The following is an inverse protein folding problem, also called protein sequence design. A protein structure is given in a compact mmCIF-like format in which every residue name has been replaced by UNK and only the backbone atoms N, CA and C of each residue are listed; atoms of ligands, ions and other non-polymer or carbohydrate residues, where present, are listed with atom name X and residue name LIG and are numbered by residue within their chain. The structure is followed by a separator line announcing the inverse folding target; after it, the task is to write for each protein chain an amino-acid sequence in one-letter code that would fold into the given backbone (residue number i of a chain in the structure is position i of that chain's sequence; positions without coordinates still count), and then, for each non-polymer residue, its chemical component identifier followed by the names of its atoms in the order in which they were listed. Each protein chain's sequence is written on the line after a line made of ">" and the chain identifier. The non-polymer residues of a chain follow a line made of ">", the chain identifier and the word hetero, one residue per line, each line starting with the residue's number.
data_IF_561137958373
#
_entry.id   IF_561137958373
#
_cell.length_a   1.000
_cell.length_b   1.000
_cell.length_c   1.000
_cell.angle_alpha   90.00
_cell.angle_beta   90.00
_cell.angle_gamma   90.00
#
_symmetry.space_group_name_H-M   'P 1'
#
loop_
_entity.id
_entity.type
_entity.pdbx_description
1 polymer ?
#
# COMPACT_ATOMS: atom_id res chain seq x y z
N UNK A 1 10.68 23.57 -9.82
CA UNK A 1 10.31 23.97 -10.90
C UNK A 1 10.84 25.38 -11.65
N UNK A 2 11.03 24.77 -12.41
CA UNK A 2 11.44 26.01 -13.66
C UNK A 2 10.76 25.70 -14.91
N UNK A 3 9.61 27.23 -14.58
CA UNK A 3 8.78 27.34 -16.24
C UNK A 3 7.48 26.41 -16.00
N UNK A 4 6.17 27.33 -16.59
CA UNK A 4 5.18 26.92 -16.72
C UNK A 4 4.84 25.29 -17.19
N UNK A 5 5.68 24.49 -18.13
CA UNK A 5 5.53 23.16 -18.66
C UNK A 5 5.68 22.36 -17.73
N UNK A 6 7.18 22.78 -16.60
CA UNK A 6 7.19 21.90 -15.44
C UNK A 6 5.63 21.59 -14.39
N UNK A 7 5.16 22.78 -14.09
CA UNK A 7 3.76 22.64 -13.33
C UNK A 7 2.98 21.88 -14.03
N UNK A 8 2.62 22.22 -15.30
CA UNK A 8 1.63 20.66 -15.82
C UNK A 8 1.93 19.48 -15.50
N UNK A 9 3.11 19.39 -15.91
CA UNK A 9 3.67 18.03 -16.21
C UNK A 9 4.02 17.52 -14.74
N UNK A 10 4.23 17.94 -13.35
CA UNK A 10 4.14 18.05 -12.55
C UNK A 10 2.54 17.72 -11.75
N UNK A 11 2.03 18.39 -12.26
CA UNK A 11 0.63 18.37 -11.84
C UNK A 11 0.17 16.80 -12.56
N UNK A 12 0.20 16.78 -13.78
CA UNK A 12 -0.58 15.53 -14.49
C UNK A 12 0.02 14.18 -13.80
N UNK A 13 1.33 14.28 -13.38
CA UNK A 13 2.04 13.28 -12.25
C UNK A 13 0.83 13.11 -10.98
N UNK A 14 0.67 14.28 -10.95
CA UNK A 14 0.04 14.77 -9.17
C UNK A 14 -1.40 13.97 -9.21
N UNK A 15 -2.48 13.84 -10.55
CA UNK A 15 -3.50 13.41 -10.84
C UNK A 15 -3.64 12.10 -11.10
N UNK A 16 -2.40 11.56 -11.53
CA UNK A 16 -2.05 9.83 -11.60
C UNK A 16 -1.75 9.44 -10.50
N UNK A 17 -1.19 10.09 -9.39
CA UNK A 17 -0.88 9.78 -8.33
C UNK A 17 -1.75 9.49 -7.26
N UNK A 18 -2.99 10.12 -7.56
CA UNK A 18 -3.98 10.41 -6.61
C UNK A 18 -3.85 11.36 -5.52
N UNK A 19 -3.72 12.93 -5.81
CA UNK A 19 -3.12 13.71 -5.46
C UNK A 19 -4.69 14.02 -3.97
N UNK A 20 -4.51 14.79 -2.94
CA UNK A 20 -5.81 15.40 -2.27
C UNK A 20 -6.40 16.66 -3.67
N UNK A 21 -7.54 16.39 -3.26
CA UNK A 21 -8.78 17.10 -4.13
C UNK A 21 -8.61 16.29 -5.36
N UNK A 22 -7.94 15.50 -6.49
CA UNK A 22 -7.97 14.62 -7.51
C UNK A 22 -8.04 13.31 -7.54
N UNK A 23 -8.31 13.31 -5.93
CA UNK A 23 -8.37 11.24 -5.96
C UNK A 23 -9.38 10.73 -6.05
N UNK A 24 -10.40 10.94 -6.01
CA UNK A 24 -12.00 10.27 -6.26
C UNK A 24 -11.91 9.27 -7.70
N UNK A 25 -11.10 9.73 -8.39
CA UNK A 25 -11.26 8.94 -9.93
C UNK A 25 -10.75 6.94 -9.26
N UNK A 26 -9.60 7.07 -8.52
CA UNK A 26 -9.32 5.74 -7.82
C UNK A 26 -9.89 5.23 -7.11
N UNK A 27 -10.74 6.06 -6.30
CA UNK A 27 -11.44 5.48 -5.18
C UNK A 27 -13.23 4.56 -5.32
N UNK A 28 -13.00 5.79 -6.78
CA UNK A 28 -14.28 4.64 -7.53
C UNK A 28 -14.84 3.98 -8.30
N UNK A 29 -13.40 4.55 -9.48
CA UNK A 29 -12.84 3.38 -10.52
C UNK A 29 -12.52 1.80 -10.17
N UNK A 30 -11.49 1.82 -9.27
CA UNK A 30 -10.71 0.51 -8.56
C UNK A 30 -11.18 -0.37 -8.39
N UNK A 31 -12.67 0.00 -7.26
CA UNK A 31 -13.54 -0.65 -7.13
C UNK A 31 -14.81 -1.37 -7.81
N UNK A 32 -15.19 -1.05 -9.32
CA UNK A 32 -15.68 -0.95 -10.21
C UNK A 32 -15.35 -1.69 -10.91
N UNK A 33 -13.71 -2.25 -11.13
CA UNK A 33 -13.18 -3.16 -11.94
C UNK A 33 -13.35 -4.47 -11.94
N UNK A 34 -12.87 -5.44 -12.55
CA UNK A 34 -12.39 -7.04 -12.35
C UNK A 34 -11.81 -7.04 -11.00
N UNK A 35 -11.52 -8.11 -10.89
CA UNK A 35 -10.74 -8.49 -9.85
C UNK A 35 -9.57 -9.02 -10.26
N UNK A 36 -9.03 -9.07 -11.76
CA UNK A 36 -7.92 -8.93 -12.09
C UNK A 36 -7.16 -7.75 -12.50
N UNK A 37 -8.03 -6.60 -12.82
CA UNK A 37 -8.38 -5.27 -13.25
C UNK A 37 -7.66 -4.49 -12.11
N UNK A 38 -8.46 -4.57 -11.25
CA UNK A 38 -7.65 -3.68 -10.00
C UNK A 38 -6.50 -4.26 -9.79
N UNK A 39 -6.15 -5.58 -9.37
CA UNK A 39 -4.49 -5.96 -9.03
C UNK A 39 -3.56 -5.29 -10.10
N UNK A 40 -3.99 -5.11 -11.65
CA UNK A 40 -3.18 -4.40 -12.61
C UNK A 40 -3.06 -3.27 -12.26
N UNK A 41 -4.27 -2.51 -12.04
CA UNK A 41 -4.07 -0.70 -11.68
C UNK A 41 -3.63 -0.37 -10.36
N UNK A 42 -4.10 -0.91 -9.39
CA UNK A 42 -3.23 -1.26 -7.55
C UNK A 42 -1.48 -1.11 -8.18
N UNK A 43 -1.12 -1.98 -8.99
CA UNK A 43 0.25 -2.52 -8.98
C UNK A 43 1.30 -1.57 -9.71
N UNK A 44 0.40 -0.93 -11.04
CA UNK A 44 1.38 -0.21 -11.82
C UNK A 44 1.19 0.90 -11.79
N UNK A 45 -0.55 1.45 -12.13
CA UNK A 45 -0.96 2.94 -12.36
C UNK A 45 -0.16 4.24 -11.80
N UNK A 46 -0.50 4.07 -10.04
CA UNK A 46 0.51 5.06 -9.20
C UNK A 46 1.79 5.27 -9.23
N UNK A 47 2.23 3.83 -9.38
CA UNK A 47 3.90 3.40 -9.00
C UNK A 47 4.56 3.75 -10.26
N UNK A 48 4.26 3.89 -11.42
CA UNK A 48 4.66 4.74 -12.61
C UNK A 48 4.59 6.09 -12.27
N UNK A 49 3.45 6.67 -11.77
CA UNK A 49 3.77 8.30 -11.73
C UNK A 49 4.79 8.32 -10.61
N UNK A 50 4.86 7.28 -9.06
CA UNK A 50 5.70 7.71 -8.23
C UNK A 50 6.67 7.37 -9.09
N UNK A 51 7.73 6.95 -9.99
CA UNK A 51 8.65 6.69 -10.85
C UNK A 51 9.19 8.02 -11.57
N UNK A 52 7.86 8.20 -11.93
CA UNK A 52 7.97 9.66 -13.03
C UNK A 52 8.56 11.20 -11.64
N UNK A 53 7.99 11.06 -10.96
CA UNK A 53 8.31 12.23 -9.69
C UNK A 53 9.85 12.30 -9.04
N UNK A 54 10.10 10.28 -8.61
CA UNK A 54 10.92 9.86 -8.50
C UNK A 54 12.28 10.22 -9.38
N UNK A 55 12.15 10.30 -10.86
CA UNK A 55 12.86 10.98 -11.52
C UNK A 55 12.90 12.67 -12.20
N UNK A 56 11.77 12.57 -12.06
CA UNK A 56 11.75 14.42 -12.32
C UNK A 56 11.96 15.43 -11.34
N UNK A 57 11.41 15.34 -10.03
CA UNK A 57 11.23 16.40 -9.34
C UNK A 57 11.82 16.12 -7.53
N UNK A 58 12.57 14.89 -7.55
CA UNK A 58 13.92 14.80 -5.94
C UNK A 58 13.75 16.12 -5.36
N UNK A 59 13.41 16.13 -3.90
CA UNK A 59 13.92 17.31 -3.16
C UNK A 59 12.87 18.11 -3.58
N UNK A 60 11.50 18.32 -3.90
CA UNK A 60 10.55 19.20 -4.38
C UNK A 60 9.75 19.36 -2.69
N UNK A 61 9.63 20.57 -2.26
CA UNK A 61 9.66 20.80 -1.22
C UNK A 61 7.83 20.47 -1.17
N UNK A 62 6.84 20.99 -1.92
CA UNK A 62 5.80 20.86 -2.08
C UNK A 62 5.20 19.25 -1.76
N UNK A 63 5.99 18.20 -2.44
CA UNK A 63 5.70 17.08 -2.35
C UNK A 63 5.47 16.86 -0.89
N UNK A 64 6.19 16.93 0.12
CA UNK A 64 6.39 16.49 1.31
C UNK A 64 5.07 16.60 2.24
N UNK A 65 4.47 18.60 2.07
CA UNK A 65 3.32 18.21 2.67
C UNK A 65 1.93 17.70 1.69
N UNK A 66 1.86 17.80 0.20
CA UNK A 66 1.22 16.94 -0.45
C UNK A 66 0.82 15.33 0.01
N UNK A 67 1.96 14.57 0.22
CA UNK A 67 2.43 13.36 1.06
C UNK A 67 1.62 13.42 2.24
N UNK A 68 2.05 14.33 3.15
CA UNK A 68 1.37 14.46 4.16
C UNK A 68 -0.19 14.24 4.35
N UNK A 69 -0.25 14.99 3.26
CA UNK A 69 -2.08 14.87 3.07
C UNK A 69 -2.27 13.77 2.64
N UNK A 70 -1.64 12.98 1.63
CA UNK A 70 -2.12 11.70 1.26
C UNK A 70 -2.02 10.76 2.28
N UNK A 71 -1.04 10.31 3.11
CA UNK A 71 -0.91 9.86 3.59
C UNK A 71 -2.02 9.77 5.43
N UNK A 72 -2.57 10.78 5.30
CA UNK A 72 -3.66 11.07 6.48
C UNK A 72 -4.79 10.95 6.62
N UNK A 73 -5.24 11.88 5.21
CA UNK A 73 -7.13 11.90 4.91
C UNK A 73 -7.62 10.83 4.43
N UNK A 74 -6.98 9.67 4.02
CA UNK A 74 -7.58 8.33 3.54
C UNK A 74 -8.15 7.47 4.38
N UNK A 75 -7.27 7.46 5.87
CA UNK A 75 -7.62 6.99 6.91
C UNK A 75 -9.15 7.13 7.34
N UNK A 76 -9.41 8.18 7.52
CA UNK A 76 -11.10 8.73 7.85
C UNK A 76 -11.76 7.33 7.05
N UNK A 77 -11.84 7.85 5.28
CA UNK A 77 -12.67 7.18 4.80
C UNK A 77 -12.74 5.74 4.89
N UNK A 78 -11.50 5.31 4.84
CA UNK A 78 -11.52 4.11 4.77
C UNK A 78 -11.90 3.16 6.47
N UNK A 79 -11.73 3.72 7.21
CA UNK A 79 -12.33 3.22 8.64
C UNK A 79 -13.99 3.24 8.36
N UNK A 80 -14.81 4.21 8.22
CA UNK A 80 -15.85 4.69 7.83
C UNK A 80 -16.66 3.62 6.47
N UNK A 81 -15.86 2.90 5.94
CA UNK A 81 -16.49 2.62 4.20
C UNK A 81 -16.13 1.01 5.06
N UNK A 82 -17.57 0.46 4.14
CA UNK A 82 -18.08 -1.18 4.26
C UNK A 82 -17.85 -1.60 3.61
N UNK A 83 -17.55 -0.91 1.96
CA UNK A 83 -16.90 -1.97 0.66
C UNK A 83 -15.04 -2.53 0.72
N UNK A 84 -15.13 -3.65 1.40
CA UNK A 84 -13.02 -3.90 1.45
C UNK A 84 -12.23 -3.29 0.41
N UNK A 85 -12.84 -3.52 -1.11
CA UNK A 85 -12.19 -3.31 -2.35
C UNK A 85 -12.08 -1.21 -2.20
N UNK A 86 -12.84 -0.94 -1.75
CA UNK A 86 -13.11 0.29 -1.70
C UNK A 86 -12.00 1.21 -0.71
N UNK A 87 -11.89 0.18 0.75
CA UNK A 87 -11.21 0.31 1.43
C UNK A 87 -9.40 0.50 1.46
N UNK A 88 -8.91 -0.95 0.68
CA UNK A 88 -8.09 -0.87 -0.20
C UNK A 88 -7.58 0.22 -1.04
N UNK A 89 -9.12 0.59 -2.01
CA UNK A 89 -8.41 1.86 -2.72
C UNK A 89 -7.99 2.72 -1.73
N UNK A 90 -8.56 3.66 -1.15
CA UNK A 90 -8.40 4.67 0.23
C UNK A 90 -6.51 4.24 0.81
N UNK A 91 -6.69 3.16 1.31
CA UNK A 91 -5.45 2.55 1.64
C UNK A 91 -4.28 3.17 0.67
N UNK A 92 -4.43 2.71 -0.78
CA UNK A 92 -3.80 2.49 -1.56
C UNK A 92 -3.21 4.45 -1.45
N UNK A 93 -4.17 5.17 -1.92
CA UNK A 93 -3.78 7.01 -1.77
C UNK A 93 -2.96 7.01 -0.31
N UNK A 94 -3.14 6.14 0.86
CA UNK A 94 -2.20 6.32 1.74
C UNK A 94 -0.90 6.07 1.54
N UNK A 95 -0.86 4.86 0.83
CA UNK A 95 0.81 4.07 1.19
C UNK A 95 1.55 4.93 0.06
N UNK A 96 0.82 5.75 -1.12
CA UNK A 96 1.63 6.25 -1.88
C UNK A 96 1.91 7.60 -1.38
N UNK A 97 1.19 8.23 -0.48
CA UNK A 97 1.72 9.43 0.35
C UNK A 97 3.06 9.65 0.99
N UNK A 98 3.21 7.74 1.82
CA UNK A 98 4.65 7.93 2.07
C UNK A 98 5.23 7.78 1.14
N UNK A 99 5.45 7.31 -0.16
CA UNK A 99 5.88 7.27 -1.10
C UNK A 99 6.50 8.93 -1.73
N UNK A 100 5.49 9.82 -1.91
CA UNK A 100 5.50 11.05 -1.96
C UNK A 100 6.53 12.16 -1.41
N UNK A 101 6.00 11.77 0.33
CA UNK A 101 6.84 12.29 1.18
C UNK A 101 8.43 12.00 1.05
N UNK A 102 8.65 10.52 1.05
CA UNK A 102 10.14 10.68 0.66
C UNK A 102 11.10 10.93 -0.63
N UNK A 103 10.13 11.07 -1.59
CA UNK A 103 10.63 12.03 -2.70
C UNK A 103 11.04 13.61 -2.46
N UNK A 104 9.88 14.07 -1.84
CA UNK A 104 9.76 15.33 -1.39
C UNK A 104 10.78 15.65 0.06
N UNK A 105 11.86 14.97 0.73
CA UNK A 105 12.54 15.07 1.71
C UNK A 105 13.79 15.08 0.72
N UNK A 106 13.90 14.21 -0.63
CA UNK A 106 14.94 14.32 -1.28
C UNK A 106 16.02 14.11 -0.96
N UNK A 107 16.46 13.40 -0.12
CA UNK A 107 17.90 12.53 0.56
C UNK A 107 17.99 11.25 -0.14
N UNK A 108 19.53 10.75 0.10
CA UNK A 108 19.66 9.38 -0.83
C UNK A 108 18.34 8.04 -0.05
N UNK A 109 18.66 8.46 1.59
CA UNK A 109 17.98 7.41 2.17
C UNK A 109 16.57 7.82 1.79
N UNK A 110 16.69 8.96 1.71
CA UNK A 110 14.49 8.70 1.64
C UNK A 110 13.95 8.52 0.46
N UNK A 111 14.79 8.55 -0.36
CA UNK A 111 14.19 8.11 -2.25
C UNK A 111 14.62 6.46 -2.45
N UNK A 112 15.61 6.02 -1.20
CA UNK A 112 15.93 4.93 -1.43
C UNK A 112 14.49 4.19 -0.59
N UNK A 113 13.77 4.65 0.58
CA UNK A 113 13.56 4.19 1.27
C UNK A 113 11.74 4.32 -0.28
N UNK A 114 11.56 5.56 -0.20
CA UNK A 114 10.54 5.56 -1.71
C UNK A 114 10.45 4.60 -2.85
N UNK A 115 11.54 3.85 -2.95
CA UNK A 115 11.94 3.31 -4.33
C UNK A 115 11.69 1.77 -3.27
N UNK A 116 11.98 1.61 -2.19
CA UNK A 116 12.11 0.37 -1.66
C UNK A 116 10.47 0.34 -1.37
N UNK A 117 9.60 1.48 -0.80
CA UNK A 117 7.99 1.34 -0.83
C UNK A 117 7.63 0.81 -1.69
N UNK A 118 7.59 0.80 -3.15
CA UNK A 118 7.39 1.01 -4.16
C UNK A 118 7.29 -0.44 -5.00
N UNK A 119 8.23 -1.30 -4.21
CA UNK A 119 8.14 -2.79 -4.36
C UNK A 119 7.89 -3.20 -3.27
N UNK A 120 7.76 -3.10 -2.30
CA UNK A 120 6.64 -3.56 -1.09
C UNK A 120 5.35 -3.41 -0.99
N UNK A 121 4.84 -1.87 -1.45
CA UNK A 121 3.32 -2.11 -1.86
C UNK A 121 3.42 -2.82 -2.98
N UNK A 122 3.79 -2.76 -4.12
CA UNK A 122 2.87 -3.59 -4.82
C UNK A 122 2.82 -4.96 -4.56
N UNK A 123 3.92 -5.70 -3.69
CA UNK A 123 3.76 -7.11 -3.21
C UNK A 123 2.00 -7.31 -1.93
N UNK A 124 2.35 -6.04 -1.15
CA UNK A 124 1.53 -6.34 -0.41
C UNK A 124 0.19 -6.03 -0.60
N UNK A 125 -0.18 -4.69 -1.37
CA UNK A 125 -1.23 -4.78 -2.09
C UNK A 125 -1.97 -5.52 -3.02
N UNK A 126 -0.76 -6.10 -3.79
CA UNK A 126 -1.27 -7.26 -5.01
C UNK A 126 -1.78 -8.77 -4.28
N UNK A 127 -0.99 -8.56 -2.88
CA UNK A 127 -1.34 -10.23 -2.09
C UNK A 127 -2.98 -9.27 -1.37
N UNK A 128 -3.26 -8.22 -0.89
CA UNK A 128 -4.61 -7.91 -0.26
C UNK A 128 -5.59 -7.96 -1.20
N UNK A 129 -5.86 -7.12 -2.62
CA UNK A 129 -6.33 -7.51 -3.29
C UNK A 129 -6.80 -8.97 -4.12
N UNK A 130 -5.67 -9.67 -4.07
CA UNK A 130 -6.13 -10.84 -4.60
C UNK A 130 -6.57 -11.47 -3.83
N UNK A 131 -6.30 -11.69 -2.24
CA UNK A 131 -7.23 -11.91 -1.26
C UNK A 131 -8.97 -11.61 -1.44
N UNK A 132 -8.85 -10.35 -0.96
CA UNK A 132 -10.24 -9.69 -1.40
C UNK A 132 -11.13 -10.02 -2.50
N UNK A 133 -10.48 -10.33 -3.63
CA UNK A 133 -10.38 -10.57 -5.25
C UNK A 133 -10.90 -12.37 -5.23
N UNK A 134 -10.59 -13.08 -4.77
CA UNK A 134 -10.84 -14.18 -4.09
C UNK A 134 -11.72 -14.91 -3.45
N UNK A 135 -11.99 -13.47 -2.51
CA UNK A 135 -12.82 -13.76 -1.49
C UNK A 135 -14.53 -13.17 -2.67
N UNK A 136 -14.24 -12.38 -2.86
CA UNK A 136 -15.40 -11.89 -4.32
C UNK A 136 -15.63 -12.61 -5.36
N UNK A 137 -14.44 -13.54 -5.66
CA UNK A 137 -15.26 -14.90 -6.96
C UNK A 137 -15.59 -15.65 -6.21
N UNK A 138 -15.43 -16.34 -5.06
CA UNK A 138 -16.08 -17.47 -4.47
C UNK A 138 -17.35 -16.91 -4.02
N UNK A 139 -17.77 -15.76 -3.24
CA UNK A 139 -18.87 -15.31 -2.59
C UNK A 139 -20.02 -14.28 -3.25
N UNK A 140 -19.49 -13.69 -4.28
CA UNK A 140 -20.50 -12.68 -5.24
C UNK A 140 -20.54 -11.36 -4.26
N UNK A 141 -19.73 -11.31 -3.00
CA UNK A 141 -19.70 -10.55 -1.86
C UNK A 141 -18.46 -9.56 -1.58
N UNK A 142 -18.63 -8.91 -1.23
CA UNK A 142 -17.57 -7.43 -1.14
C UNK A 142 -17.46 -6.59 0.31
N UNK A 143 -18.79 -6.48 0.68
CA UNK A 143 -19.15 -5.67 1.99
C UNK A 143 -19.08 -6.36 2.92
N UNK A 144 -18.17 -5.87 4.15
CA UNK A 144 -18.07 -6.30 5.53
C UNK A 144 -18.87 -6.80 6.23
N UNK A 145 -20.29 -6.13 6.01
CA UNK A 145 -21.38 -6.74 6.94
C UNK A 145 -21.89 -7.61 6.41
N UNK A 146 -21.88 -8.24 5.02
CA UNK A 146 -21.97 -9.02 4.20
C UNK A 146 -21.35 -10.55 4.75
N UNK A 147 -20.24 -10.07 5.16
CA UNK A 147 -19.31 -11.23 4.86
C UNK A 147 -19.30 -11.85 6.92
N UNK A 148 -17.72 -12.72 6.66
CA UNK A 148 -17.34 -13.34 7.90
C UNK A 148 -17.31 -14.95 8.26
N UNK A 149 -16.72 -15.68 9.50
CA UNK A 149 -16.28 -17.50 9.24
C UNK A 149 -15.53 -17.66 8.32
N UNK A 150 -14.85 -17.12 7.19
CA UNK A 150 -14.57 -17.14 5.92
C UNK A 150 -13.07 -18.10 6.16
N UNK A 151 -12.56 -17.97 7.59
CA UNK A 151 -11.81 -18.78 7.29
C UNK A 151 -11.69 -20.28 7.65
N UNK A 152 -13.20 -20.75 8.00
CA UNK A 152 -13.24 -22.08 8.17
C UNK A 152 -13.27 -23.09 6.37
N UNK A 153 -13.69 -22.17 5.68
CA UNK A 153 -13.69 -22.46 4.11
C UNK A 153 -12.42 -22.19 3.01
N UNK A 154 -12.02 -20.92 3.49
CA UNK A 154 -10.91 -20.41 2.37
C UNK A 154 -9.72 -19.83 3.25
N UNK A 155 -9.37 -21.04 3.81
CA UNK A 155 -7.93 -21.26 5.23
C UNK A 155 -6.71 -20.50 4.55
N UNK A 156 -6.30 -21.03 3.10
CA UNK A 156 -5.19 -20.36 2.43
C UNK A 156 -5.48 -19.21 2.07
N UNK A 157 -6.46 -18.48 1.46
CA UNK A 157 -6.55 -17.12 1.15
C UNK A 157 -7.06 -16.09 2.09
N UNK A 158 -7.16 -16.80 3.72
CA UNK A 158 -6.98 -16.02 4.82
C UNK A 158 -5.92 -15.70 5.35
N UNK A 159 -5.11 -16.85 5.19
CA UNK A 159 -3.47 -16.89 5.93
C UNK A 159 -2.91 -15.49 4.45
N UNK A 160 -3.16 -16.05 3.36
CA UNK A 160 -2.50 -14.65 2.73
C UNK A 160 -2.95 -13.57 2.83
N UNK A 161 -3.98 -13.06 3.19
CA UNK A 161 -4.71 -12.13 3.45
C UNK A 161 -4.22 -11.44 4.89
N UNK A 162 -3.90 -12.52 5.80
CA UNK A 162 -3.32 -11.72 7.08
C UNK A 162 -1.47 -11.40 6.92
N UNK A 163 -1.04 -11.92 5.72
CA UNK A 163 0.33 -11.88 5.71
C UNK A 163 0.80 -10.33 4.65
N UNK A 164 -0.24 -10.15 3.67
CA UNK A 164 -0.49 -9.14 3.37
C UNK A 164 -0.96 -7.87 4.40
N UNK A 165 -1.66 -7.80 5.21
CA UNK A 165 -2.54 -7.35 6.25
C UNK A 165 -1.39 -6.77 7.32
N UNK A 166 -0.38 -8.11 7.69
CA UNK A 166 0.63 -7.58 8.39
C UNK A 166 2.10 -6.65 8.01
N UNK A 167 2.28 -7.10 6.50
CA UNK A 167 2.86 -6.43 5.85
C UNK A 167 3.04 -4.89 5.61
N UNK A 168 1.67 -4.46 4.90
CA UNK A 168 1.26 -3.44 5.15
C UNK A 168 0.90 -2.37 6.30
N UNK A 169 0.58 -3.18 7.32
CA UNK A 169 0.98 -2.85 8.75
C UNK A 169 2.38 -2.36 9.22
N UNK A 170 3.73 -2.97 8.42
CA UNK A 170 5.19 -2.57 8.73
C UNK A 170 5.30 -3.49 9.82
N UNK A 171 4.47 -4.79 10.10
CA UNK A 171 4.93 -5.61 11.08
C UNK A 171 6.46 -6.34 11.13
N UNK A 172 7.24 -6.04 11.91
CA UNK A 172 8.49 -6.98 12.00
C UNK A 172 8.88 -8.48 10.93
N UNK A 173 9.51 -8.22 10.57
CA UNK A 173 9.99 -9.17 9.78
C UNK A 173 9.22 -9.05 8.13
N UNK A 174 8.43 -8.50 7.70
CA UNK A 174 7.29 -8.16 6.73
C UNK A 174 8.19 -7.19 5.91
N UNK A 175 7.57 -6.84 4.91
CA UNK A 175 8.56 -5.78 3.50
C UNK A 175 8.25 -4.58 3.26
N UNK A 176 6.78 -4.25 4.77
CA UNK A 176 6.10 -3.00 4.73
C UNK A 176 7.25 -2.51 6.08
N UNK A 177 7.61 -3.22 6.76
CA UNK A 177 8.67 -2.56 7.96
C UNK A 177 9.86 -1.90 7.32
N UNK A 178 10.25 -2.92 6.61
CA UNK A 178 12.03 -2.45 5.66
C UNK A 178 11.96 -0.81 5.14
N UNK A 179 10.70 -0.99 4.56
CA UNK A 179 10.46 0.19 3.55
C UNK A 179 9.91 1.52 4.14
N UNK A 180 8.77 1.38 5.18
CA UNK A 180 8.35 2.56 6.22
C UNK A 180 9.73 3.09 7.39
N UNK A 181 10.28 2.14 7.79
CA UNK A 181 11.25 2.51 8.53
C UNK A 181 12.41 2.98 7.89
N UNK A 182 12.36 2.86 6.91
CA UNK A 182 13.50 4.18 5.80
C UNK A 182 12.98 5.34 5.49
N UNK A 183 12.10 5.21 5.07
CA UNK A 183 11.36 7.01 5.28
C UNK A 183 10.70 7.31 6.56
N UNK A 184 10.64 6.69 7.54
CA UNK A 184 10.62 7.44 8.48
C UNK A 184 11.91 7.77 9.44
N UNK A 185 12.95 7.19 9.30
CA UNK A 185 14.13 7.52 9.55
C UNK A 185 14.65 8.73 8.79
N UNK A 186 14.51 8.93 7.61
CA UNK A 186 14.85 9.69 6.52
C UNK A 186 14.29 11.20 6.85
N UNK A 187 13.20 10.76 7.95
CA UNK A 187 11.89 11.88 7.99
C UNK A 187 12.34 12.70 9.50
N UNK A 188 12.90 11.68 10.11
CA UNK A 188 13.88 12.05 11.60
C UNK A 188 15.10 12.79 11.47
N UNK A 189 15.98 11.79 10.73
CA UNK A 189 17.20 12.70 10.73
C UNK A 189 16.90 14.01 9.80
N UNK A 190 16.28 14.80 8.76
CA UNK A 190 16.11 15.60 8.21
C UNK A 190 14.86 16.83 9.09
N UNK A 191 15.26 16.25 11.13
CA UNK A 191 14.93 17.25 11.55
C UNK A 191 13.36 17.63 11.31
N UNK A 192 12.74 16.72 10.91
CA UNK A 192 11.15 17.35 10.34
C UNK A 192 10.02 16.53 11.42
N UNK A 193 9.64 16.51 12.70
CA UNK A 193 9.20 15.91 13.82
C UNK A 193 7.72 16.10 13.29
N UNK A 194 7.04 16.89 12.43
CA UNK A 194 6.04 16.94 12.58
C UNK A 194 5.58 16.07 11.05
N UNK A 195 6.13 16.12 9.98
CA UNK A 195 6.09 15.01 9.11
C UNK A 195 6.50 13.45 9.73
N UNK A 196 7.23 13.11 10.68
CA UNK A 196 7.26 12.00 10.80
C UNK A 196 5.92 11.77 12.21
N UNK A 197 5.86 12.36 13.10
CA UNK A 197 4.55 12.12 13.78
C UNK A 197 2.94 12.18 13.02
N UNK A 198 3.13 12.79 11.71
CA UNK A 198 1.85 12.57 10.47
C UNK A 198 2.06 10.99 9.84
N UNK A 199 3.37 11.08 9.88
CA UNK A 199 3.86 9.67 9.18
C UNK A 199 3.11 8.07 10.33
N UNK A 200 3.56 8.47 11.24
CA UNK A 200 3.68 7.82 12.98
C UNK A 200 1.77 7.10 12.60
N UNK A 201 1.11 8.56 12.38
CA UNK A 201 -0.10 8.14 12.62
C UNK A 201 -1.04 7.80 11.16
N UNK A 202 -0.54 7.97 10.27
CA UNK A 202 -0.43 7.26 9.03
C UNK A 202 -0.73 6.03 9.11
N UNK A 203 0.74 5.61 9.60
CA UNK A 203 0.97 4.00 9.68
C UNK A 203 -0.09 3.40 11.12
N UNK A 204 -0.39 3.82 11.99
CA UNK A 204 -1.07 3.02 12.81
C UNK A 204 -2.69 3.03 12.38
N UNK A 205 -3.06 4.24 11.91
CA UNK A 205 -4.21 4.06 10.78
C UNK A 205 -4.64 2.72 10.27
N UNK A 206 -3.29 2.84 9.09
CA UNK A 206 -3.35 1.46 8.36
C UNK A 206 -3.42 0.34 9.13
N UNK A 207 -2.79 0.21 10.38
CA UNK A 207 -2.90 -1.13 10.93
C UNK A 207 -4.16 -1.24 11.68
N UNK A 208 -5.17 -0.32 11.87
CA UNK A 208 -6.38 -0.43 12.03
C UNK A 208 -7.51 -0.27 10.66
N UNK A 209 -7.48 -0.26 9.50
CA UNK A 209 -8.15 -0.16 8.14
C UNK A 209 -7.99 -1.33 7.23
N UNK A 210 -6.47 -1.55 7.23
CA UNK A 210 -6.05 -2.33 6.23
C UNK A 210 -5.55 -3.75 6.97
N UNK A 211 -5.00 -3.87 8.22
CA UNK A 211 -4.25 -4.86 9.25
C UNK A 211 -5.34 -5.64 9.97
N UNK A 212 -6.15 -4.83 10.19
CA UNK A 212 -7.05 -5.51 11.27
C UNK A 212 -8.30 -6.30 10.28
N UNK A 213 -9.17 -4.52 10.23
CA UNK A 213 -10.36 -4.98 9.43
C UNK A 213 -10.99 -5.65 8.40
N UNK A 214 -9.61 -5.48 7.24
CA UNK A 214 -10.35 -6.30 6.28
C UNK A 214 -10.02 -8.07 6.90
N UNK A 215 -8.73 -8.37 7.21
CA UNK A 215 -8.84 -9.97 7.35
C UNK A 215 -9.69 -10.38 8.69
N UNK A 216 -10.38 -9.44 9.73
CA UNK A 216 -11.00 -9.65 10.58
C UNK A 216 -12.68 -9.59 10.04
N UNK A 217 -12.70 -9.07 9.01
CA UNK A 217 -14.24 -8.84 8.60
C UNK A 217 -14.67 -9.77 7.70
N UNK A 218 -13.82 -10.00 6.98
CA UNK A 218 -14.16 -11.56 5.93
C UNK A 218 -13.56 -12.81 6.21
N UNK A 219 -12.78 -12.77 7.27
CA UNK A 219 -12.61 -14.19 7.90
C UNK A 219 -12.54 -14.80 9.10
N UNK A 220 -12.84 -13.75 9.83
CA UNK A 220 -12.87 -14.21 11.19
C UNK A 220 -14.09 -13.39 12.29
N UNK A 221 -15.42 -12.56 11.76
CA UNK A 221 -16.02 -12.00 12.04
C UNK A 221 -16.96 -12.75 12.86
N UNK A 222 -18.21 -12.50 13.04
CA UNK A 222 -19.21 -13.43 13.12
C UNK A 222 -19.68 -14.33 11.91
N UNK A 223 -19.85 -15.66 12.29
CA UNK A 223 -20.40 -16.47 10.83
C UNK A 223 -21.46 -16.38 10.23
N UNK A 224 -21.18 -15.74 9.16
CA UNK A 224 -22.59 -15.10 8.07
C UNK A 224 -22.83 -16.41 7.26
N UNK A 225 -22.97 -17.42 7.77
CA UNK A 225 -23.26 -18.80 7.41
C UNK A 225 -22.84 -18.95 5.90
N UNK A 226 -21.97 -18.33 5.16
CA UNK A 226 -21.20 -18.46 3.66
C UNK A 226 -19.81 -19.98 3.73
N UNK A 227 -21.07 -20.84 2.86
CA UNK A 227 -19.86 -21.88 3.15
C UNK A 227 -19.28 -22.20 1.09
N UNK A 228 -18.35 -21.69 0.96
CA UNK A 228 -17.56 -22.09 -0.31
C UNK A 228 -16.68 -22.84 -0.29
N UNK A 229 -16.32 -23.03 -1.86
CA UNK A 229 -14.92 -23.46 -2.10
C UNK A 229 -13.64 -22.63 -1.76
N UNK A 230 -12.34 -22.75 -1.21
CA UNK A 230 -11.21 -22.39 -1.45
C UNK A 230 -10.75 -21.85 -3.15
N UNK A 231 -9.95 -20.76 -3.10
CA UNK A 231 -9.94 -20.31 -4.04
C UNK A 231 -9.37 -20.94 -5.41
N UNK A 232 -9.45 -20.93 -6.90
CA UNK A 232 -8.74 -21.68 -7.63
C UNK A 232 -7.63 -21.58 -7.26
N UNK A 233 -7.13 -22.91 -7.80
CA UNK A 233 -5.08 -23.15 -7.84
C UNK A 233 -4.51 -22.54 -8.64
N UNK A 234 -4.66 -20.90 -9.44
CA UNK A 234 -4.40 -20.43 -10.23
C UNK A 234 -3.50 -19.17 -9.09
N UNK A 235 -5.40 -19.10 -9.06
CA UNK A 235 -5.30 -17.49 -7.95
C UNK A 235 -4.41 -18.25 -6.32
N UNK A 236 -4.42 -19.39 -5.74
CA UNK A 236 -4.10 -19.67 -4.52
C UNK A 236 -2.01 -19.43 -5.19
N UNK A 237 -1.71 -20.03 -6.13
CA UNK A 237 -0.29 -19.84 -6.63
C UNK A 237 0.30 -18.34 -6.74
N UNK A 238 -0.64 -17.82 -7.24
CA UNK A 238 -0.11 -16.05 -7.74
C UNK A 238 -0.27 -15.74 -6.00
N UNK A 239 -0.84 -15.68 -5.34
CA UNK A 239 -1.52 -15.24 -3.60
C UNK A 239 -0.24 -15.96 -3.01
N UNK A 240 0.20 -16.80 -2.96
CA UNK A 240 1.62 -17.57 -2.51
C UNK A 240 2.87 -17.42 -2.79
N UNK A 241 3.31 -16.98 -3.74
CA UNK A 241 4.36 -16.60 -4.50
C UNK A 241 4.28 -15.07 -4.03
N UNK A 242 3.44 -14.40 -3.95
CA UNK A 242 3.12 -12.48 -3.18
C UNK A 242 3.74 -12.66 -1.58
N UNK A 243 2.96 -13.47 -1.35
CA UNK A 243 3.43 -13.56 0.34
C UNK A 243 4.60 -13.96 0.79
N UNK A 244 5.43 -15.07 -0.30
CA UNK A 244 6.25 -15.72 0.14
C UNK A 244 7.40 -14.34 -0.34
N UNK A 245 7.08 -13.34 -1.03
CA UNK A 245 7.87 -11.96 -1.55
C UNK A 245 7.96 -11.07 -0.51
N UNK A 246 6.53 -10.86 0.17
CA UNK A 246 6.35 -10.24 1.25
C UNK A 246 7.26 -10.02 2.37
N UNK A 247 7.49 -11.87 2.49
CA UNK A 247 8.12 -12.21 4.06
C UNK A 247 9.43 -12.12 3.61
N UNK A 248 10.44 -12.51 2.27
CA UNK A 248 11.57 -12.57 1.94
C UNK A 248 12.34 -11.02 2.14
N UNK A 249 11.31 -10.51 1.22
CA UNK A 249 12.03 -8.72 1.83
C UNK A 249 12.20 -8.43 3.09
N UNK A 250 11.24 -8.88 4.04
CA UNK A 250 11.05 -8.22 5.56
C UNK A 250 12.36 -9.41 6.05
N UNK A 251 12.57 -10.27 5.67
CA UNK A 251 13.67 -11.29 6.61
C UNK A 251 15.43 -11.46 6.06
N UNK A 252 15.39 -10.72 4.48
CA UNK A 252 16.38 -10.76 3.95
C UNK A 252 16.59 -9.79 3.20
N UNK A 253 16.40 -8.40 3.76
CA UNK A 253 16.64 -7.21 2.66
C UNK A 253 17.72 -6.99 2.08
N UNK A 254 18.91 -7.62 2.73
CA UNK A 254 20.30 -7.57 2.05
C UNK A 254 20.82 -7.75 0.99
N UNK A 255 19.74 -9.06 0.80
CA UNK A 255 19.46 -9.79 -0.70
C UNK A 255 18.49 -9.70 -1.67
N UNK A 256 17.42 -8.96 -0.77
CA UNK A 256 16.59 -9.15 -2.23
C UNK A 256 16.21 -7.32 -2.39
N UNK A 257 15.94 -6.60 -1.66
CA UNK A 257 15.90 -4.83 -2.05
C UNK A 257 16.41 -4.15 -1.82
N UNK A 258 17.69 -4.20 -0.81
CA UNK A 258 18.80 -3.03 -1.24
C UNK A 258 19.75 -3.20 -1.80
N UNK A 259 20.02 -4.38 -2.86
CA UNK A 259 20.65 -4.44 -4.09
C UNK A 259 20.09 -3.71 -5.15
N UNK A 260 19.05 -3.23 -5.05
CA UNK A 260 17.94 -2.75 -6.06
C UNK A 260 17.70 -1.60 -5.37
N UNK A 261 17.78 -0.67 -4.88
CA UNK A 261 17.61 1.13 -4.50
C UNK A 261 19.07 1.53 -5.48
N UNK A 262 18.23 3.13 -5.78
CA UNK A 262 19.09 3.38 -6.92
C UNK A 262 20.48 4.44 -6.49
N UNK A 263 20.44 4.76 -4.52
CA UNK A 263 21.00 5.17 -4.35
C UNK A 263 21.81 4.31 -3.29
N UNK A 264 23.81 4.62 -3.27
CA UNK A 264 24.45 4.24 -2.30
C UNK A 264 24.30 5.25 -0.86
N UNK A 265 22.96 4.77 0.07
CA UNK A 265 22.62 5.86 1.02
C UNK A 265 23.16 4.61 1.89
N UNK A 266 23.11 4.77 3.57
CA UNK A 266 23.55 3.90 4.51
C UNK A 266 22.14 3.32 4.31
N UNK A 267 21.81 2.35 4.25
CA UNK A 267 20.98 0.75 4.71
C UNK A 267 21.15 0.58 6.12
N UNK A 268 20.13 0.73 6.75
CA UNK A 268 20.32 0.04 8.97
C UNK A 268 21.43 -0.99 8.60
N UNK A 269 22.56 -1.54 9.18
CA UNK A 269 22.77 -2.23 9.86
C UNK A 269 22.05 -2.41 11.16
N UNK A 270 22.04 -4.07 10.70
CA UNK A 270 21.42 -4.31 12.09
C UNK A 270 22.23 -4.58 13.16
#
# INVERSE_FOLDING_TARGET
>A
LNGISSYFIFFGFGVNCAWPIVHSWLSDTYPESTAGGIIFMATFTTKAAIYALLRGFPGEPSLVWIGVGMATFPIFYAVIENDLRKVLAYSLINQVGFMVVGIGIGTGLSMNGSAAHVYSDILFKGLLFMSVGAVMHQTGKVKATELGGLFKSMPFTGTCCMIGAASISAFPLFSGFVSKSIIMSSAAEGNRPIVWLALLFASAGVFHHAGIKIPFFAFFSHDSGIRVKEAPINMRIAMGITAVGCIAIGIFPDQTIYPLLPFEAPVYER
#
